data_IF_636095483181
#
_entry.id   IF_636095483181
#
_cell.length_a   1.000
_cell.length_b   1.000
_cell.length_c   1.000
_cell.angle_alpha   90.00
_cell.angle_beta   90.00
_cell.angle_gamma   90.00
#
_symmetry.space_group_name_H-M   'P 1'
#
loop_
_entity.id
_entity.type
_entity.pdbx_description
1 polymer ?
#
# COMPACT_ATOMS: atom_id res chain seq x y z
N UNK A 1 47.42 -25.82 61.92
CA UNK A 1 46.65 -26.47 60.51
C UNK A 1 45.57 -25.37 60.15
N UNK A 2 45.97 -24.62 59.00
CA UNK A 2 45.79 -23.17 58.32
C UNK A 2 45.18 -23.96 56.95
N UNK A 3 43.72 -23.41 57.30
CA UNK A 3 42.96 -24.20 55.71
C UNK A 3 43.01 -22.34 54.58
N UNK A 4 43.54 -23.33 53.99
CA UNK A 4 43.80 -22.04 52.93
C UNK A 4 42.44 -21.61 52.31
N UNK A 5 41.94 -20.61 52.36
CA UNK A 5 40.91 -20.05 51.43
C UNK A 5 41.03 -20.06 50.23
N UNK A 6 40.38 -20.56 49.53
CA UNK A 6 40.90 -20.14 47.60
C UNK A 6 40.50 -19.14 47.52
N UNK A 7 41.58 -18.34 46.69
CA UNK A 7 41.86 -17.37 46.23
C UNK A 7 40.75 -17.57 44.78
N UNK A 8 39.35 -16.89 45.01
CA UNK A 8 38.70 -16.70 43.76
C UNK A 8 39.16 -16.27 43.14
N UNK A 9 39.30 -16.04 41.62
CA UNK A 9 40.07 -15.41 41.37
C UNK A 9 39.36 -14.57 39.91
N UNK A 10 39.50 -13.23 40.85
CA UNK A 10 38.30 -12.20 40.63
C UNK A 10 38.20 -11.78 39.10
N UNK A 11 39.44 -12.05 38.18
CA UNK A 11 39.18 -11.95 36.85
C UNK A 11 37.39 -12.80 36.41
N UNK A 12 37.59 -13.63 36.59
CA UNK A 12 36.46 -14.96 36.34
C UNK A 12 35.28 -14.74 36.48
N UNK A 13 34.80 -13.71 37.72
CA UNK A 13 33.67 -13.24 38.36
C UNK A 13 33.12 -11.62 37.83
N UNK A 14 34.57 -10.95 37.06
CA UNK A 14 34.64 -9.58 36.37
C UNK A 14 33.92 -10.01 34.95
N UNK A 15 34.56 -11.31 34.77
CA UNK A 15 34.26 -11.83 32.99
C UNK A 15 32.59 -12.12 33.38
N UNK A 16 32.02 -13.19 33.76
CA UNK A 16 31.14 -13.63 34.11
C UNK A 16 29.96 -12.13 34.49
N UNK A 17 30.34 -11.26 35.04
CA UNK A 17 29.07 -9.87 35.14
C UNK A 17 29.55 -9.30 33.93
N UNK A 18 30.51 -9.02 32.88
CA UNK A 18 30.44 -8.35 31.46
C UNK A 18 29.85 -9.45 30.44
N UNK A 19 29.85 -10.35 30.47
CA UNK A 19 28.95 -11.15 29.88
C UNK A 19 27.42 -11.26 29.77
N UNK A 20 27.13 -11.26 31.14
CA UNK A 20 25.89 -10.80 32.08
C UNK A 20 24.87 -9.63 31.32
N UNK A 21 25.81 -8.44 31.18
CA UNK A 21 25.54 -7.33 30.49
C UNK A 21 24.90 -6.98 29.12
N UNK A 22 25.95 -7.87 28.38
CA UNK A 22 26.04 -7.65 27.34
C UNK A 22 24.71 -8.83 26.83
N UNK A 23 24.65 -9.79 27.66
CA UNK A 23 23.16 -10.46 27.08
C UNK A 23 22.01 -10.00 27.74
N UNK A 24 21.62 -9.07 28.82
CA UNK A 24 21.01 -8.18 28.94
C UNK A 24 20.90 -6.90 27.84
N UNK A 25 21.97 -6.72 27.58
CA UNK A 25 21.63 -5.50 26.67
C UNK A 25 20.85 -6.15 24.68
N UNK A 26 21.32 -7.30 24.24
CA UNK A 26 21.36 -7.69 23.35
C UNK A 26 19.77 -8.25 23.69
N UNK A 27 19.22 -8.66 24.33
CA UNK A 27 18.10 -8.91 25.03
C UNK A 27 16.73 -7.55 24.89
N UNK A 28 17.36 -6.85 25.61
CA UNK A 28 16.62 -5.59 25.86
C UNK A 28 16.79 -4.59 24.25
N UNK A 29 17.87 -5.15 23.19
CA UNK A 29 17.54 -4.48 21.96
C UNK A 29 16.83 -5.44 21.17
N UNK A 30 16.68 -6.76 21.16
CA UNK A 30 15.63 -7.55 20.42
C UNK A 30 14.37 -7.33 20.91
N UNK A 31 14.15 -7.00 22.29
CA UNK A 31 12.68 -6.48 22.54
C UNK A 31 12.14 -5.53 22.47
N UNK A 32 13.19 -4.59 21.58
CA UNK A 32 13.31 -2.51 21.47
C UNK A 32 12.72 -3.17 19.61
N UNK A 33 13.06 -4.17 19.13
CA UNK A 33 13.35 -4.29 17.54
C UNK A 33 11.98 -5.10 17.16
N UNK A 34 11.52 -5.96 18.62
CA UNK A 34 10.32 -6.37 18.39
C UNK A 34 8.69 -5.45 18.68
N UNK A 35 9.23 -4.63 18.85
CA UNK A 35 8.06 -3.94 19.90
C UNK A 35 7.52 -3.24 18.26
N UNK A 36 6.05 -3.35 18.34
CA UNK A 36 5.14 -2.53 17.41
C UNK A 36 5.35 -1.16 17.09
N UNK A 37 5.25 -0.80 16.02
CA UNK A 37 5.18 0.90 16.01
C UNK A 37 3.80 1.62 16.25
N UNK A 38 4.55 2.38 17.46
CA UNK A 38 3.61 3.20 17.91
C UNK A 38 2.81 4.13 17.01
N UNK A 39 1.27 3.94 17.01
CA UNK A 39 0.63 5.23 16.49
C UNK A 39 0.40 6.68 17.04
N UNK A 40 1.00 7.64 16.21
CA UNK A 40 0.87 8.85 16.72
C UNK A 40 -0.36 9.71 15.96
N UNK A 41 -0.81 10.78 16.83
CA UNK A 41 -2.24 11.23 16.11
C UNK A 41 -1.87 13.14 16.06
N UNK A 42 -1.46 14.24 15.31
CA UNK A 42 -1.13 14.98 15.32
C UNK A 42 -2.16 16.11 14.83
N UNK A 43 -2.31 17.21 15.09
CA UNK A 43 -3.67 18.25 14.03
C UNK A 43 -2.68 18.93 13.01
N UNK A 44 -1.38 18.39 13.06
CA UNK A 44 -0.92 19.13 11.72
C UNK A 44 0.81 18.55 11.72
N UNK A 45 0.83 18.44 10.24
CA UNK A 45 2.34 17.89 9.88
C UNK A 45 3.45 18.88 10.07
N UNK A 46 3.28 20.12 10.82
CA UNK A 46 4.29 20.90 10.99
C UNK A 46 4.79 20.40 12.87
N UNK A 47 3.10 20.08 13.65
CA UNK A 47 3.19 19.99 15.12
C UNK A 47 3.83 18.16 15.29
N UNK A 48 3.55 16.99 14.35
CA UNK A 48 4.24 16.48 14.35
C UNK A 48 5.74 15.91 13.76
N UNK A 49 6.29 17.24 12.86
CA UNK A 49 7.81 17.92 12.91
C UNK A 49 8.22 18.03 14.23
N UNK A 50 7.91 19.26 14.85
CA UNK A 50 8.39 19.64 16.36
C UNK A 50 8.34 18.65 17.09
N UNK A 51 7.52 17.65 17.23
CA UNK A 51 7.88 16.43 17.96
C UNK A 51 8.75 15.79 17.80
N UNK A 52 9.40 15.65 16.64
CA UNK A 52 9.97 14.48 15.93
C UNK A 52 11.65 14.98 16.37
N UNK A 53 11.69 16.94 16.26
CA UNK A 53 12.63 17.59 16.56
C UNK A 53 13.45 17.78 17.75
N UNK A 54 11.95 17.01 18.77
CA UNK A 54 11.95 17.21 20.11
C UNK A 54 12.44 15.83 20.87
N UNK A 55 12.41 14.69 19.90
CA UNK A 55 12.42 13.43 20.21
C UNK A 55 11.81 12.66 20.92
N UNK A 56 10.10 13.04 20.67
CA UNK A 56 8.97 12.90 21.82
C UNK A 56 8.50 11.41 20.88
N UNK A 57 9.12 11.55 19.13
CA UNK A 57 8.60 10.48 18.32
C UNK A 57 9.46 9.72 17.88
N UNK A 58 9.69 8.58 18.04
CA UNK A 58 10.89 7.45 17.91
C UNK A 58 10.95 6.62 16.35
N UNK A 59 12.42 6.56 15.75
CA UNK A 59 12.34 6.10 14.66
C UNK A 59 11.64 4.91 14.46
N UNK A 60 10.87 4.38 12.99
CA UNK A 60 10.35 3.62 12.98
C UNK A 60 8.62 3.90 13.74
N UNK A 61 8.58 4.98 14.06
CA UNK A 61 6.58 5.09 14.68
C UNK A 61 5.88 5.81 13.70
N UNK A 62 4.75 5.36 13.48
CA UNK A 62 3.51 5.75 12.61
C UNK A 62 3.21 7.34 13.25
N UNK A 63 2.88 8.08 11.93
CA UNK A 63 2.20 9.81 12.49
C UNK A 63 1.08 9.48 11.73
N UNK A 64 0.31 10.05 12.05
CA UNK A 64 -1.31 10.16 11.56
C UNK A 64 -1.39 11.90 11.48
N UNK A 65 -2.06 12.54 10.67
CA UNK A 65 -2.60 13.99 10.53
C UNK A 65 -3.53 14.00 9.86
N UNK A 66 -4.99 13.78 10.32
CA UNK A 66 -6.33 13.44 9.67
C UNK A 66 -6.43 14.78 8.90
N UNK A 67 -6.23 15.66 9.61
CA UNK A 67 -6.66 17.23 8.64
C UNK A 67 -5.78 17.71 7.42
N UNK A 68 -4.76 16.72 7.17
CA UNK A 68 -4.09 16.86 6.31
C UNK A 68 -4.07 15.46 5.19
N UNK A 69 -5.39 14.75 6.03
CA UNK A 69 -5.17 13.15 5.21
C UNK A 69 -3.82 12.17 4.68
N UNK A 70 -2.75 12.49 5.79
CA UNK A 70 -1.78 12.23 5.99
C UNK A 70 -1.16 10.78 6.71
N UNK A 71 -0.19 9.96 6.48
CA UNK A 71 -0.13 8.71 7.14
C UNK A 71 1.64 8.92 6.44
N UNK A 72 2.34 8.98 7.94
CA UNK A 72 3.92 8.79 7.55
C UNK A 72 4.32 7.85 8.43
N UNK A 73 5.28 7.41 8.05
CA UNK A 73 6.85 6.76 9.04
C UNK A 73 7.85 7.46 9.57
N UNK A 74 8.61 6.99 10.43
CA UNK A 74 9.54 8.15 10.79
C UNK A 74 11.12 7.35 10.34
N UNK A 75 11.67 7.59 9.69
CA UNK A 75 12.94 6.92 9.26
C UNK A 75 14.41 8.02 9.90
N UNK A 76 14.89 7.64 10.63
CA UNK A 76 15.67 7.90 11.71
C UNK A 76 14.93 9.55 12.41
N UNK A 77 15.53 10.54 11.56
CA UNK A 77 15.06 11.99 11.86
C UNK A 77 13.92 12.29 10.76
N UNK A 78 13.59 11.89 9.93
CA UNK A 78 12.56 11.77 8.48
C UNK A 78 11.42 11.45 8.33
N UNK A 79 10.34 11.94 8.73
CA UNK A 79 9.17 11.42 8.19
C UNK A 79 8.78 11.39 6.76
N UNK A 80 8.58 9.93 6.18
CA UNK A 80 8.12 9.67 4.84
C UNK A 80 6.72 9.29 4.90
N UNK A 81 5.98 10.09 4.24
CA UNK A 81 4.31 9.67 3.63
C UNK A 81 4.03 8.74 3.05
N UNK A 82 3.25 7.83 3.48
CA UNK A 82 2.93 6.47 2.44
C UNK A 82 1.34 6.84 1.84
N UNK A 83 1.13 7.99 2.37
CA UNK A 83 -0.10 8.18 1.36
C UNK A 83 0.32 9.53 0.55
N UNK A 84 -0.62 9.87 -0.83
CA UNK A 84 -0.87 10.55 -1.84
C UNK A 84 -0.39 11.74 -1.32
N UNK A 85 -1.29 12.51 -0.34
CA UNK A 85 -0.86 13.68 0.54
C UNK A 85 0.49 13.38 1.74
N UNK A 86 1.11 14.98 1.64
CA UNK A 86 2.59 14.32 2.19
C UNK A 86 2.81 15.48 3.17
N UNK A 87 2.14 16.72 3.26
CA UNK A 87 1.48 17.83 4.24
C UNK A 87 3.51 18.03 4.08
N UNK A 88 3.72 18.43 4.76
CA UNK A 88 4.98 18.88 5.58
C UNK A 88 6.08 17.68 5.38
N UNK A 89 5.74 16.48 5.41
CA UNK A 89 6.97 15.16 4.95
C UNK A 89 7.49 15.00 3.66
N UNK A 90 8.28 14.05 3.96
CA UNK A 90 8.65 13.74 2.63
C UNK A 90 8.14 13.22 2.13
N UNK A 91 7.73 13.38 0.43
CA UNK A 91 7.11 12.88 -0.24
C UNK A 91 7.48 11.08 -0.39
N UNK A 92 6.81 10.17 -0.87
CA UNK A 92 7.22 8.71 -0.56
C UNK A 92 8.11 8.75 -2.26
N UNK A 93 8.21 9.49 -2.95
CA UNK A 93 8.85 9.46 -4.33
C UNK A 93 10.52 9.83 -3.76
N UNK A 94 10.72 10.37 -2.76
CA UNK A 94 12.13 10.99 -2.68
C UNK A 94 12.44 9.83 -1.91
N UNK A 95 12.13 8.62 -1.36
CA UNK A 95 12.54 7.78 -0.91
C UNK A 95 13.54 7.03 -2.09
N UNK A 96 13.33 6.71 -2.84
CA UNK A 96 14.16 6.15 -4.37
C UNK A 96 14.23 5.10 -4.54
N UNK A 97 13.50 3.90 -3.41
CA UNK A 97 12.82 2.93 -3.84
C UNK A 97 11.65 2.56 -2.97
N UNK A 98 10.77 1.61 -3.46
CA UNK A 98 10.02 0.97 -2.49
C UNK A 98 10.04 1.02 -0.73
N UNK A 99 9.19 1.44 0.03
CA UNK A 99 9.41 1.51 1.46
C UNK A 99 9.24 0.00 1.69
N UNK A 100 8.75 -0.97 1.63
CA UNK A 100 8.94 -2.06 2.18
C UNK A 100 10.61 -2.60 1.68
N UNK A 101 11.49 -2.15 0.36
CA UNK A 101 12.94 -2.46 0.67
C UNK A 101 13.91 -1.39 0.72
N UNK A 102 13.14 -0.11 1.50
CA UNK A 102 14.14 0.86 2.31
C UNK A 102 14.77 0.28 3.45
N UNK A 103 16.15 0.45 3.55
CA UNK A 103 17.20 0.20 4.22
C UNK A 103 16.91 -1.19 4.37
N UNK A 104 17.08 -1.82 3.10
CA UNK A 104 16.93 -3.48 3.53
C UNK A 104 15.73 -3.91 4.00
N UNK A 105 15.22 -3.47 4.31
CA UNK A 105 13.37 -3.69 4.87
C UNK A 105 13.41 -3.80 6.17
N UNK A 106 14.47 -2.90 7.08
CA UNK A 106 14.26 -2.21 8.32
C UNK A 106 13.06 -1.96 8.70
N UNK A 107 12.32 -0.97 7.63
CA UNK A 107 11.31 -0.54 8.36
C UNK A 107 10.07 -1.16 7.61
N UNK A 108 9.73 -2.34 7.43
CA UNK A 108 8.80 -3.34 6.65
C UNK A 108 7.50 -3.09 7.74
N UNK A 109 7.83 -3.34 9.58
CA UNK A 109 6.74 -3.15 10.27
C UNK A 109 6.19 -1.78 10.36
N UNK A 110 7.06 -0.50 10.25
CA UNK A 110 6.43 0.33 9.91
C UNK A 110 5.56 1.01 8.95
N UNK A 111 5.57 0.21 7.77
CA UNK A 111 5.48 0.45 6.80
C UNK A 111 3.67 -0.08 7.00
N UNK A 112 3.54 -1.08 6.90
CA UNK A 112 2.66 -2.26 7.23
C UNK A 112 1.82 -1.37 7.55
N UNK A 113 2.07 -0.86 9.35
CA UNK A 113 1.14 -0.20 10.45
C UNK A 113 0.32 0.66 9.64
N UNK A 114 1.70 1.78 9.28
CA UNK A 114 1.17 2.98 8.29
C UNK A 114 0.14 2.93 7.11
N UNK A 115 0.63 1.50 6.32
CA UNK A 115 -0.14 1.65 5.25
C UNK A 115 -1.55 1.28 6.08
N UNK A 116 -1.94 -0.05 6.85
CA UNK A 116 -3.15 -0.45 7.34
C UNK A 116 -3.79 1.18 8.33
N UNK A 117 -3.24 2.28 9.00
CA UNK A 117 -3.79 2.95 9.36
C UNK A 117 -4.19 4.01 8.31
N UNK A 118 -3.79 4.01 6.73
CA UNK A 118 -4.26 4.62 6.20
C UNK A 118 -5.33 4.20 5.26
N UNK A 119 -5.54 2.68 5.21
CA UNK A 119 -6.74 2.20 4.90
C UNK A 119 -7.54 1.87 5.84
N UNK A 120 -7.89 2.20 6.91
CA UNK A 120 -8.80 2.54 7.93
C UNK A 120 -9.13 3.88 7.33
N UNK A 121 -8.58 4.56 7.52
CA UNK A 121 -8.74 6.18 7.33
C UNK A 121 -9.63 6.41 6.28
N UNK A 122 -9.31 5.43 5.01
CA UNK A 122 -10.18 5.71 3.59
C UNK A 122 -8.84 7.05 3.03
N UNK A 123 -7.65 6.89 3.07
CA UNK A 123 -6.34 7.66 2.55
C UNK A 123 -5.74 6.62 1.41
N UNK A 124 -5.67 7.31 0.45
CA UNK A 124 -4.98 6.85 -0.63
C UNK A 124 -3.62 6.89 -0.75
N UNK A 125 -3.04 5.46 -0.72
CA UNK A 125 -1.64 5.35 -0.67
C UNK A 125 -0.59 6.03 -1.69
N UNK A 126 0.14 6.13 -1.79
CA UNK A 126 1.67 6.88 -2.79
C UNK A 126 1.96 5.66 -3.37
N UNK A 127 2.69 4.74 -2.62
CA UNK A 127 2.60 3.30 -3.45
C UNK A 127 1.82 2.64 -4.23
N UNK A 128 1.89 2.30 -5.52
CA UNK A 128 0.59 1.38 -6.42
C UNK A 128 1.13 0.67 -6.05
N UNK A 129 2.20 -0.09 -5.49
CA UNK A 129 2.36 -1.58 -5.15
C UNK A 129 2.09 -1.90 -3.87
N UNK A 130 1.83 -0.90 -3.14
CA UNK A 130 1.23 -1.48 -1.47
C UNK A 130 -0.48 -1.34 -1.33
N UNK A 131 -1.19 -0.72 -2.98
CA UNK A 131 -2.56 -0.79 -3.12
C UNK A 131 -3.09 -2.32 -3.45
N UNK A 132 -1.71 -3.00 -4.22
CA UNK A 132 -2.07 -4.53 -4.61
C UNK A 132 -1.77 -5.47 -3.56
N UNK A 133 -1.54 -5.16 -2.62
CA UNK A 133 -0.79 -6.39 -1.46
C UNK A 133 -2.69 -6.02 -0.68
N UNK A 134 -2.99 -4.61 -0.38
CA UNK A 134 -4.15 -4.53 0.61
C UNK A 134 -5.11 -4.62 -0.06
N UNK A 135 -5.20 -5.53 -1.18
CA UNK A 135 -6.87 -5.80 -2.36
C UNK A 135 -7.14 -4.36 -2.80
N UNK A 136 -6.53 -3.45 -2.81
CA UNK A 136 -7.30 -2.21 -3.66
C UNK A 136 -7.11 -2.13 -5.07
N UNK A 137 -8.02 -2.00 -6.00
CA UNK A 137 -7.77 -1.15 -6.87
C UNK A 137 -6.77 -0.79 -7.16
N UNK A 138 -5.98 -0.59 -8.36
CA UNK A 138 -4.93 0.00 -8.63
C UNK A 138 -4.99 0.37 -10.45
N UNK A 139 -5.25 1.70 -10.70
CA UNK A 139 -4.81 2.00 -12.05
C UNK A 139 -3.64 1.37 -13.10
N UNK A 140 -3.86 0.88 -14.19
CA UNK A 140 -3.39 0.32 -15.21
C UNK A 140 -3.41 0.37 -16.09
N UNK A 141 -2.59 1.10 -17.17
CA UNK A 141 -2.70 1.02 -18.73
C UNK A 141 -3.14 -0.77 -19.64
N UNK A 142 -3.97 -0.47 -19.98
CA UNK A 142 -4.44 -1.54 -20.57
C UNK A 142 -5.60 -1.64 -22.14
N UNK A 143 -4.55 -2.59 -23.40
CA UNK A 143 -5.69 -2.24 -24.27
C UNK A 143 -6.92 -2.28 -23.90
N UNK A 144 -8.18 -1.63 -24.82
CA UNK A 144 -9.25 -1.52 -24.51
C UNK A 144 -10.54 -3.27 -24.40
N UNK A 145 -9.28 -4.17 -25.27
CA UNK A 145 -9.98 -5.80 -25.14
C UNK A 145 -9.46 -6.19 -24.39
N UNK A 146 -8.42 -5.60 -23.37
CA UNK A 146 -8.28 -6.15 -22.22
C UNK A 146 -8.97 -6.33 -21.20
N UNK A 147 -10.31 -5.11 -21.10
CA UNK A 147 -10.84 -4.55 -20.49
C UNK A 147 -11.68 -6.06 -19.52
N UNK A 148 -11.99 -5.83 -18.55
CA UNK A 148 -12.74 -6.96 -17.80
C UNK A 148 -14.09 -6.57 -16.85
N UNK A 149 -14.92 -7.76 -16.75
CA UNK A 149 -15.92 -6.97 -15.65
C UNK A 149 -15.71 -6.73 -14.14
N UNK A 150 -15.63 -6.14 -13.40
CA UNK A 150 -15.39 -5.71 -12.57
C UNK A 150 -14.12 -4.40 -12.15
N UNK A 151 -13.74 -4.41 -13.76
CA UNK A 151 -12.96 -3.16 -13.48
C UNK A 151 -13.79 -1.46 -13.69
N UNK A 152 -13.08 -0.85 -12.95
CA UNK A 152 -13.18 0.54 -13.07
C UNK A 152 -12.55 1.29 -14.26
N UNK A 153 -12.96 1.62 -15.05
CA UNK A 153 -12.97 2.30 -16.42
C UNK A 153 -12.59 3.41 -16.36
N UNK A 154 -11.35 4.60 -16.65
CA UNK A 154 -11.92 6.27 -16.80
C UNK A 154 -11.83 6.41 -18.19
N UNK A 155 -13.06 6.97 -18.22
CA UNK A 155 -13.90 7.53 -19.32
C UNK A 155 -14.58 8.59 -18.98
N UNK A 156 -14.86 9.46 -20.14
CA UNK A 156 -15.59 10.93 -19.93
C UNK A 156 -15.41 11.66 -18.65
N UNK A 157 -14.60 11.50 -18.43
CA UNK A 157 -14.06 12.62 -17.11
C UNK A 157 -14.37 11.72 -15.48
N UNK A 158 -15.11 10.52 -16.12
CA UNK A 158 -16.05 9.81 -14.75
C UNK A 158 -15.24 8.30 -15.09
N UNK A 159 -15.23 7.88 -13.42
CA UNK A 159 -15.20 6.06 -13.63
C UNK A 159 -16.45 5.86 -13.40
N UNK A 160 -15.78 4.80 -14.43
CA UNK A 160 -17.11 3.50 -15.03
C UNK A 160 -16.75 2.58 -14.28
N UNK A 161 -17.71 1.63 -13.35
CA UNK A 161 -17.31 0.40 -13.42
C UNK A 161 -18.00 -0.20 -14.68
N UNK A 162 -17.39 -1.23 -14.65
CA UNK A 162 -17.67 -2.58 -16.22
C UNK A 162 -18.40 -3.71 -15.42
N UNK A 163 -19.85 -3.60 -15.65
CA UNK A 163 -20.57 -4.36 -15.64
C UNK A 163 -20.32 -5.85 -15.95
N UNK A 164 -20.13 -5.45 -17.45
CA UNK A 164 -19.96 -6.73 -18.54
C UNK A 164 -19.24 -6.15 -19.47
N UNK A 165 -18.62 -7.17 -20.67
CA UNK A 165 -17.90 -6.71 -22.46
C UNK A 165 -17.94 -7.77 -23.21
N UNK A 166 -17.57 -7.69 -24.19
CA UNK A 166 -17.34 -8.28 -25.16
C UNK A 166 -17.43 -7.29 -26.90
N UNK A 167 -17.38 -8.71 -27.79
CA UNK A 167 -17.40 -7.94 -28.81
C UNK A 167 -19.00 -8.63 -29.72
N UNK A 168 -19.44 -8.17 -30.49
CA UNK A 168 -20.25 -8.12 -31.31
C UNK A 168 -20.49 -7.62 -32.74
N UNK A 169 -21.19 -8.03 -34.10
CA UNK A 169 -21.37 -7.25 -34.90
C UNK A 169 -22.63 -6.65 -35.09
N UNK A 170 -22.25 -5.32 -35.23
CA UNK A 170 -23.52 -4.10 -35.08
C UNK A 170 -24.42 -4.56 -36.31
N UNK A 171 -25.22 -3.87 -36.38
CA UNK A 171 -26.52 -4.93 -37.55
C UNK A 171 -26.44 -3.53 -38.61
N UNK A 172 -26.49 -2.14 -37.97
CA UNK A 172 -26.50 -1.07 -38.59
C UNK A 172 -24.89 -0.97 -39.49
N UNK A 173 -23.84 -0.82 -39.07
CA UNK A 173 -22.57 -0.76 -40.00
C UNK A 173 -22.27 -2.12 -40.27
N UNK A 174 -22.47 -3.31 -40.38
CA UNK A 174 -21.54 -4.42 -40.17
C UNK A 174 -20.67 -4.65 -39.81
N UNK A 175 -20.29 -4.31 -38.86
CA UNK A 175 -18.43 -4.07 -38.55
C UNK A 175 -18.58 -4.26 -37.07
N UNK A 176 -17.67 -5.31 -36.60
CA UNK A 176 -17.21 -5.76 -35.80
C UNK A 176 -16.62 -4.38 -34.55
N UNK A 177 -17.84 -4.52 -33.38
CA UNK A 177 -17.47 -3.63 -32.61
C UNK A 177 -17.08 -4.23 -30.67
N UNK A 178 -16.29 -3.72 -30.43
CA UNK A 178 -15.97 -4.05 -28.84
C UNK A 178 -17.27 -2.86 -28.09
N UNK A 179 -17.51 -3.74 -27.18
CA UNK A 179 -18.31 -3.16 -26.15
C UNK A 179 -18.20 -3.60 -24.85
N UNK A 180 -18.99 -2.41 -23.61
CA UNK A 180 -18.69 -2.80 -22.47
C UNK A 180 -20.06 -1.68 -21.78
N UNK A 181 -20.83 -2.79 -21.18
CA UNK A 181 -22.26 -2.58 -20.21
C UNK A 181 -21.57 -1.39 -18.77
N UNK A 182 -21.53 -0.44 -18.56
CA UNK A 182 -21.23 0.62 -17.61
C UNK A 182 -22.20 1.19 -16.56
N UNK A 183 -21.80 1.40 -15.69
CA UNK A 183 -22.43 2.21 -14.56
C UNK A 183 -21.13 3.09 -14.24
N UNK A 184 -21.74 4.38 -13.39
CA UNK A 184 -20.67 5.31 -12.55
C UNK A 184 -20.45 4.58 -11.25
N UNK A 185 -19.26 4.24 -11.12
CA UNK A 185 -18.81 3.74 -9.49
C UNK A 185 -19.33 4.56 -8.30
N UNK A 186 -19.41 5.59 -8.20
CA UNK A 186 -19.47 6.54 -7.17
C UNK A 186 -21.04 6.77 -7.97
N UNK A 187 -21.96 7.80 -6.75
CA UNK A 187 -23.15 8.43 -6.84
C UNK A 187 -22.93 9.62 -7.88
N UNK A 188 -21.61 10.32 -7.34
CA UNK A 188 -20.48 11.02 -8.32
C UNK A 188 -20.42 11.03 -9.70
N UNK A 189 -19.75 10.06 -10.00
CA UNK A 189 -19.87 9.52 -11.13
C UNK A 189 -21.19 9.31 -11.83
N UNK A 190 -22.55 8.76 -11.22
CA UNK A 190 -23.45 8.58 -12.41
C UNK A 190 -23.85 9.58 -11.92
N UNK A 191 -23.87 11.04 -11.50
CA UNK A 191 -24.36 12.21 -11.69
C UNK A 191 -23.53 13.06 -12.71
N UNK A 192 -22.39 12.49 -13.44
CA UNK A 192 -21.67 13.41 -14.16
C UNK A 192 -21.89 12.65 -15.29
N UNK A 193 -21.93 11.08 -15.32
CA UNK A 193 -22.78 10.66 -16.31
C UNK A 193 -23.99 10.00 -16.94
N UNK A 194 -24.25 9.14 -16.34
CA UNK A 194 -25.59 8.47 -16.79
C UNK A 194 -26.40 7.96 -15.10
N UNK A 195 -27.58 8.13 -14.86
CA UNK A 195 -28.25 7.63 -13.53
C UNK A 195 -28.01 6.16 -14.01
N UNK A 196 -28.26 5.59 -14.57
CA UNK A 196 -28.12 4.05 -14.63
C UNK A 196 -27.52 3.72 -15.82
N UNK A 197 -27.11 1.76 -15.69
CA UNK A 197 -26.45 1.39 -16.72
C UNK A 197 -26.39 1.52 -18.50
N UNK A 198 -25.25 1.96 -19.12
CA UNK A 198 -25.28 2.16 -20.51
C UNK A 198 -24.46 1.31 -20.96
N UNK A 199 -24.67 1.58 -22.18
CA UNK A 199 -23.26 0.74 -23.39
C UNK A 199 -22.44 1.57 -23.73
N UNK A 200 -21.00 1.05 -23.76
CA UNK A 200 -20.16 2.06 -24.57
C UNK A 200 -20.01 0.86 -25.64
N UNK A 201 -19.87 1.38 -26.98
CA UNK A 201 -19.78 0.73 -27.98
C UNK A 201 -18.56 1.31 -29.02
N UNK A 202 -17.38 0.71 -29.33
CA UNK A 202 -16.45 1.18 -29.98
C UNK A 202 -15.63 0.25 -31.54
N UNK A 203 -15.89 0.63 -32.65
CA UNK A 203 -15.12 -0.10 -33.55
C UNK A 203 -13.91 -0.93 -33.04
N UNK A 204 -13.85 -2.52 -32.98
CA UNK A 204 -12.79 -3.21 -32.99
C UNK A 204 -11.26 -2.69 -33.52
N UNK A 205 -11.73 -2.15 -34.87
CA UNK A 205 -10.65 -1.67 -35.33
C UNK A 205 -9.97 -0.52 -34.97
N UNK A 206 -10.79 -0.07 -33.56
CA UNK A 206 -10.02 1.51 -32.44
C UNK A 206 -9.38 0.38 -31.43
N UNK A 207 -10.54 0.11 -31.12
CA UNK A 207 -10.17 -0.55 -29.56
C UNK A 207 -8.51 -1.59 -29.50
N UNK A 208 -8.77 -1.89 -30.74
CA UNK A 208 -7.37 -2.75 -30.70
C UNK A 208 -6.14 -2.05 -30.54
N UNK A 209 -6.02 -0.96 -30.98
CA UNK A 209 -5.05 0.09 -30.63
C UNK A 209 -5.24 0.86 -29.67
N UNK A 210 -6.39 1.33 -28.80
CA UNK A 210 -6.61 1.93 -27.86
C UNK A 210 -6.22 1.60 -26.81
N UNK A 211 -5.58 2.49 -25.96
CA UNK A 211 -5.20 2.20 -24.64
C UNK A 211 -5.91 2.86 -23.34
N UNK A 212 -6.42 2.03 -22.79
CA UNK A 212 -7.05 2.68 -21.27
C UNK A 212 -6.74 2.40 -19.93
N UNK A 213 -7.04 3.38 -19.52
CA UNK A 213 -6.67 3.49 -17.90
C UNK A 213 -7.94 2.71 -16.98
N UNK A 214 -7.89 1.71 -16.42
CA UNK A 214 -8.82 1.12 -15.51
C UNK A 214 -8.35 1.05 -13.91
N UNK A 215 -9.20 0.93 -13.25
CA UNK A 215 -8.44 0.54 -11.99
C UNK A 215 -9.02 -0.86 -11.73
N UNK A 216 -8.13 -1.79 -11.67
CA UNK A 216 -8.46 -3.20 -11.25
C UNK A 216 -7.89 -3.96 -10.27
N UNK A 217 -8.26 -4.99 -9.65
CA UNK A 217 -8.37 -5.66 -8.47
C UNK A 217 -7.00 -6.63 -9.05
N UNK A 218 -5.82 -6.50 -8.83
CA UNK A 218 -4.71 -7.61 -9.15
C UNK A 218 -4.86 -8.63 -8.37
N UNK A 219 -4.85 -8.81 -6.88
CA UNK A 219 -4.97 -9.69 -5.66
C UNK A 219 -5.31 -10.80 -6.52
N UNK A 220 -6.58 -11.10 -7.32
CA UNK A 220 -7.51 -12.30 -7.57
C UNK A 220 -7.05 -12.81 -9.13
N UNK A 221 -6.25 -12.07 -10.27
CA UNK A 221 -6.16 -12.90 -11.40
C UNK A 221 -5.28 -13.96 -11.09
N UNK A 222 -4.76 -14.51 -10.25
CA UNK A 222 -3.93 -15.64 -10.27
C UNK A 222 -4.98 -16.85 -9.58
N UNK A 223 -6.12 -16.62 -9.45
CA UNK A 223 -6.57 -17.99 -8.45
C UNK A 223 -7.86 -18.47 -9.36
N UNK A 224 -8.03 -17.68 -10.53
CA UNK A 224 -9.14 -18.56 -11.30
C UNK A 224 -8.99 -19.06 -12.48
N UNK A 225 -7.49 -19.03 -13.01
CA UNK A 225 -6.82 -20.03 -13.85
C UNK A 225 -6.69 -21.29 -13.66
N UNK A 226 -6.94 -21.81 -12.67
CA UNK A 226 -6.62 -23.30 -11.86
C UNK A 226 -7.73 -24.35 -11.73
N UNK A 227 -8.98 -24.19 -11.98
CA UNK A 227 -10.29 -24.85 -11.43
C UNK A 227 -11.34 -25.00 -12.56
N UNK A 228 -10.89 -24.90 -14.05
CA UNK A 228 -11.43 -25.32 -14.92
C UNK A 228 -10.58 -26.10 -16.14
N UNK A 229 -10.03 -27.67 -15.55
CA UNK A 229 -9.80 -28.31 -16.14
C UNK A 229 -9.77 -30.01 -15.63
N UNK A 230 -10.67 -30.14 -14.54
CA UNK A 230 -10.90 -31.47 -13.65
C UNK A 230 -12.19 -31.58 -13.55
N UNK A 231 -13.55 -31.89 -14.74
CA UNK A 231 -14.12 -32.82 -14.68
C UNK A 231 -14.63 -32.54 -16.36
N UNK A 232 -14.60 -33.84 -16.83
CA UNK A 232 -14.51 -34.10 -18.31
C UNK A 232 -14.06 -35.43 -18.70
N UNK A 233 -14.39 -36.69 -18.18
CA UNK A 233 -14.43 -38.04 -18.30
C UNK A 233 -15.61 -38.25 -18.57
#
# INVERSE_FOLDING_TARGET
MSAGHPIYDNRQAAAAHQLGRIIDAVDAARAAEAAEPKVWHFASSADARAAIDQDQVADGDVLVVESERVVAFVSGVWPVAITEQCGAFASYDKLGKPARAYCAGSYIPSVERAEQAAIELGYTLADPAARITAGRPVPIEVPRLLVQPGDILHAFGARLRVVDTGTRISLESSRAEWWALVEGATEEDRRRTYRSRWTLAVPVALAAWDVVTVERNLSSSHAQAGEESADGR
#
